data_IF_469924356105
#
_entry.id   IF_469924356105
#
_cell.length_a   1.000
_cell.length_b   1.000
_cell.length_c   1.000
_cell.angle_alpha   90.00
_cell.angle_beta   90.00
_cell.angle_gamma   90.00
#
_symmetry.space_group_name_H-M   'P 1'
#
loop_
_entity.id
_entity.type
_entity.pdbx_description
1 polymer ?
#
# COMPACT_ATOMS: atom_id res chain seq x y z
N UNK A 1 -21.04 7.58 7.79
CA UNK A 1 -20.44 7.81 6.28
C UNK A 1 -19.13 7.71 6.31
N UNK A 2 -18.41 7.05 5.34
CA UNK A 2 -16.59 7.65 5.36
C UNK A 2 -16.57 8.88 4.89
N UNK A 3 -15.49 10.09 4.80
CA UNK A 3 -14.84 10.94 4.45
C UNK A 3 -14.54 10.54 3.05
N UNK A 4 -15.16 11.39 2.15
CA UNK A 4 -14.60 11.32 0.63
C UNK A 4 -13.05 11.81 0.59
N UNK A 5 -12.42 11.09 -0.26
CA UNK A 5 -10.69 11.16 -0.99
C UNK A 5 -10.56 10.99 -1.73
N UNK A 6 -9.79 11.42 -2.26
CA UNK A 6 -9.48 11.67 -3.50
C UNK A 6 -8.12 10.08 -3.98
N UNK A 7 -8.19 9.09 -4.11
CA UNK A 7 -7.54 8.01 -4.50
C UNK A 7 -5.93 8.40 -5.29
N UNK A 8 -4.96 8.14 -4.48
CA UNK A 8 -3.23 8.08 -5.20
C UNK A 8 -4.00 7.68 -6.33
N UNK A 9 -4.10 6.97 -6.91
CA UNK A 9 -4.41 6.35 -8.20
C UNK A 9 -4.90 6.43 -9.22
N UNK A 10 -5.77 8.23 -8.92
CA UNK A 10 -5.98 8.86 -9.82
C UNK A 10 -5.26 9.66 -10.10
N UNK A 11 -4.23 10.42 -10.02
CA UNK A 11 -3.26 11.10 -10.61
C UNK A 11 -3.18 10.86 -12.09
N UNK A 12 -2.06 12.16 -12.36
CA UNK A 12 -2.09 12.45 -13.86
C UNK A 12 -1.83 10.95 -14.86
N UNK A 13 -0.96 10.00 -14.10
CA UNK A 13 -0.74 8.64 -14.66
C UNK A 13 -1.91 8.00 -14.42
N UNK A 14 -3.16 7.97 -14.00
CA UNK A 14 -4.71 7.67 -14.29
C UNK A 14 -4.76 7.45 -15.72
N UNK A 15 -4.56 8.44 -16.56
CA UNK A 15 -4.79 8.71 -18.24
C UNK A 15 -4.52 7.12 -19.06
N UNK A 16 -3.85 6.44 -18.41
CA UNK A 16 -3.71 4.82 -19.03
C UNK A 16 -4.12 3.84 -17.97
N UNK A 17 -4.82 4.39 -17.32
CA UNK A 17 -5.92 3.56 -15.75
C UNK A 17 -6.33 2.63 -17.06
N UNK A 18 -7.04 1.19 -17.36
CA UNK A 18 -8.26 0.69 -17.68
C UNK A 18 -9.40 1.33 -17.18
N UNK A 19 -9.40 2.17 -16.21
CA UNK A 19 -10.44 2.34 -15.47
C UNK A 19 -10.92 3.41 -15.75
N UNK A 20 -11.26 4.44 -17.06
CA UNK A 20 -12.31 5.07 -16.82
C UNK A 20 -13.23 5.39 -15.97
N UNK A 21 -13.12 6.04 -14.90
CA UNK A 21 -14.04 6.55 -14.34
C UNK A 21 -14.26 7.77 -13.82
N UNK A 22 -15.23 8.22 -14.75
CA UNK A 22 -16.36 9.61 -14.69
C UNK A 22 -16.25 10.38 -13.20
N UNK A 23 -16.81 9.78 -12.45
CA UNK A 23 -17.01 10.10 -10.79
C UNK A 23 -15.64 11.02 -10.44
N UNK A 24 -15.12 11.61 -11.09
CA UNK A 24 -13.93 12.72 -10.18
C UNK A 24 -14.79 13.50 -9.07
N UNK A 25 -15.94 14.07 -9.37
CA UNK A 25 -16.91 14.61 -8.94
C UNK A 25 -17.40 13.88 -7.14
N UNK A 26 -17.81 13.56 -7.39
CA UNK A 26 -18.15 12.63 -5.88
C UNK A 26 -16.99 12.48 -4.86
N UNK A 27 -15.87 12.02 -5.22
CA UNK A 27 -14.84 12.09 -4.35
C UNK A 27 -14.85 10.36 -4.28
N UNK A 28 -13.55 9.46 -3.96
CA UNK A 28 -13.30 8.47 -3.55
C UNK A 28 -13.65 7.69 -1.74
N UNK A 29 -14.08 6.78 -1.74
CA UNK A 29 -14.53 6.20 -0.13
C UNK A 29 -14.16 5.28 0.28
N UNK A 30 -14.00 4.69 1.37
CA UNK A 30 -13.78 3.52 1.95
C UNK A 30 -15.34 2.56 1.95
N UNK A 31 -15.29 1.22 1.20
CA UNK A 31 -16.26 0.50 1.23
C UNK A 31 -16.34 -0.19 2.53
N UNK A 32 -17.65 -0.64 3.06
CA UNK A 32 -18.43 -1.39 3.82
C UNK A 32 -17.06 -2.81 4.24
N UNK A 33 -16.50 -3.23 3.16
CA UNK A 33 -15.12 -3.94 3.65
C UNK A 33 -13.80 -3.32 4.07
N UNK A 34 -13.75 -2.18 4.34
CA UNK A 34 -12.58 -1.10 4.41
C UNK A 34 -11.94 -1.09 3.14
N UNK A 35 -12.39 -0.88 1.86
CA UNK A 35 -11.30 -0.90 0.92
C UNK A 35 -11.89 0.18 -0.06
N UNK A 36 -10.70 0.62 -0.90
CA UNK A 36 -11.29 2.18 -1.43
C UNK A 36 -11.79 1.71 -2.65
N UNK A 37 -13.32 2.61 -2.91
CA UNK A 37 -14.03 2.29 -3.96
C UNK A 37 -13.29 2.42 -5.58
N UNK A 38 -12.14 2.34 -5.60
CA UNK A 38 -11.51 3.12 -6.70
C UNK A 38 -10.60 1.53 -6.96
N UNK A 39 -9.70 1.90 -6.44
CA UNK A 39 -8.72 0.98 -6.73
C UNK A 39 -8.15 -0.15 -5.51
N UNK A 40 -9.37 -0.58 -4.72
CA UNK A 40 -9.55 -1.72 -4.01
C UNK A 40 -8.38 -1.76 -2.80
N UNK A 41 -7.63 -0.80 -2.52
CA UNK A 41 -7.04 -0.92 -1.20
C UNK A 41 -7.38 -0.90 0.05
N UNK A 42 -6.77 -1.25 0.72
CA UNK A 42 -7.06 -0.95 2.27
C UNK A 42 -6.58 0.49 2.72
N UNK A 43 -7.52 1.09 3.76
CA UNK A 43 -6.53 2.33 4.18
C UNK A 43 -5.48 2.32 4.61
N UNK A 44 -5.02 3.46 4.85
CA UNK A 44 -3.67 3.50 5.66
C UNK A 44 -3.24 2.67 6.88
N UNK A 45 -4.19 2.99 7.69
CA UNK A 45 -4.87 2.50 9.53
C UNK A 45 -4.46 1.07 9.24
N UNK A 46 -5.74 0.36 8.32
CA UNK A 46 -6.05 -0.94 8.26
C UNK A 46 -4.57 -1.18 7.76
N UNK A 47 -3.64 -0.61 7.06
CA UNK A 47 -2.43 -1.45 7.04
C UNK A 47 -1.25 -1.13 7.54
N UNK A 48 -1.07 -0.44 8.15
CA UNK A 48 -0.39 -0.34 9.20
C UNK A 48 -0.49 -1.15 10.41
N UNK A 49 -2.02 -1.03 10.95
CA UNK A 49 -2.60 -1.98 11.88
C UNK A 49 -2.35 -3.61 11.36
N UNK A 50 -2.36 -3.93 10.11
CA UNK A 50 -1.69 -5.04 9.39
C UNK A 50 -0.57 -5.89 9.72
N UNK A 51 0.58 -4.99 9.26
CA UNK A 51 2.03 -5.03 9.78
C UNK A 51 2.35 -5.04 11.30
N UNK A 52 1.41 -4.61 12.15
CA UNK A 52 1.99 -4.76 13.62
C UNK A 52 1.53 -5.75 14.11
N UNK A 53 0.21 -6.17 13.69
CA UNK A 53 -0.29 -7.55 14.30
C UNK A 53 0.58 -8.51 13.27
N UNK A 54 1.80 -8.37 12.58
CA UNK A 54 2.32 -9.80 12.15
C UNK A 54 1.91 -10.33 10.76
N UNK A 55 1.37 -9.44 10.21
CA UNK A 55 0.60 -9.84 9.03
C UNK A 55 1.96 -9.96 7.45
N UNK A 56 1.64 -10.64 6.87
CA UNK A 56 2.53 -10.66 5.55
C UNK A 56 2.13 -9.62 4.43
N UNK A 57 3.71 -9.21 3.79
CA UNK A 57 3.58 -8.36 3.18
C UNK A 57 4.36 -8.77 1.99
N UNK A 58 3.55 -9.42 0.75
CA UNK A 58 4.22 -9.81 -0.02
C UNK A 58 4.85 -8.48 -1.09
N UNK A 59 5.76 -8.25 -1.26
CA UNK A 59 6.53 -7.76 -2.60
C UNK A 59 6.18 -8.41 -3.96
N UNK A 60 6.28 -7.12 -4.45
CA UNK A 60 5.64 -7.26 -6.23
C UNK A 60 6.94 -6.58 -6.90
N UNK A 61 6.40 -6.82 -8.25
CA UNK A 61 7.32 -6.33 -9.28
C UNK A 61 7.31 -4.63 -9.14
N UNK A 62 6.60 -4.24 -8.63
CA UNK A 62 6.10 -3.00 -8.93
C UNK A 62 6.28 -2.25 -7.51
N UNK A 63 7.03 -1.31 -7.46
CA UNK A 63 7.32 0.01 -6.41
C UNK A 63 6.36 0.51 -6.06
N UNK A 64 5.02 0.29 -6.43
CA UNK A 64 3.66 1.49 -6.21
C UNK A 64 2.87 0.66 -5.36
N UNK A 65 2.28 -0.46 -4.89
CA UNK A 65 2.04 -2.00 -4.69
C UNK A 65 2.02 -2.97 -3.86
N UNK A 66 1.83 -3.76 -2.67
CA UNK A 66 2.00 -4.44 -2.27
C UNK A 66 0.97 -5.65 -1.91
N UNK A 67 1.06 -7.08 -1.62
CA UNK A 67 -0.30 -8.34 -1.20
C UNK A 67 0.02 -7.85 0.19
N UNK A 68 -1.23 -8.18 0.50
CA UNK A 68 -1.33 -8.98 2.19
C UNK A 68 -1.92 -10.02 2.46
N UNK A 69 -1.02 -10.69 3.03
CA UNK A 69 -1.20 -12.39 3.23
C UNK A 69 -1.63 -12.49 4.75
N UNK A 70 -2.58 -12.93 5.44
CA UNK A 70 -3.23 -12.98 6.56
C UNK A 70 -2.38 -14.13 6.93
N UNK A 71 -2.54 -14.72 8.41
CA UNK A 71 -2.25 -16.00 8.67
C UNK A 71 -2.87 -16.86 9.56
N UNK A 72 -4.06 -16.59 8.39
CA UNK A 72 -5.10 -17.46 8.40
C UNK A 72 -4.98 -18.10 7.11
N UNK A 73 -4.37 -18.92 6.47
CA UNK A 73 -4.08 -18.92 4.93
C UNK A 73 -4.91 -20.13 4.20
N UNK A 74 -6.85 -19.50 4.50
CA UNK A 74 -7.67 -20.55 3.75
C UNK A 74 -8.30 -19.11 2.41
N UNK A 75 -8.09 -17.91 2.36
CA UNK A 75 -8.91 -17.20 1.61
C UNK A 75 -8.22 -15.81 0.64
N UNK A 76 -8.42 -16.22 -0.42
CA UNK A 76 -7.77 -15.50 -1.47
C UNK A 76 -6.63 -14.62 -1.73
N UNK A 77 -6.63 -14.35 -3.27
CA UNK A 77 -5.53 -13.40 -3.74
C UNK A 77 -5.29 -12.90 -2.87
N UNK A 78 -3.76 -12.35 -1.72
CA UNK A 78 -4.14 -11.40 -0.92
C UNK A 78 -4.43 -9.90 -1.29
N UNK A 79 -5.54 -9.31 -0.51
CA UNK A 79 -5.44 -8.24 -0.53
C UNK A 79 -4.28 -6.98 -0.90
N UNK A 80 -4.45 -6.14 -1.92
CA UNK A 80 -3.47 -4.89 -2.77
C UNK A 80 -3.85 -3.82 -1.89
N UNK A 81 -2.64 -3.45 -1.52
CA UNK A 81 -2.19 -2.34 -1.06
C UNK A 81 -1.53 -1.30 -1.60
N UNK A 82 -1.68 -0.48 -2.23
CA UNK A 82 -1.40 1.23 -3.30
C UNK A 82 -0.30 1.83 -2.15
N UNK A 83 0.76 2.12 -2.35
CA UNK A 83 1.60 2.77 -1.40
C UNK A 83 0.98 4.09 -1.36
N UNK A 84 0.13 4.78 -2.50
CA UNK A 84 -0.17 6.25 -2.80
C UNK A 84 -1.11 6.12 -2.02
N UNK A 85 -2.00 5.41 -0.85
CA UNK A 85 -2.99 5.21 0.26
C UNK A 85 -2.45 6.13 1.42
N UNK A 86 -0.67 5.92 1.93
CA UNK A 86 0.42 6.32 2.45
C UNK A 86 0.44 7.99 2.58
N UNK A 87 0.01 8.91 3.33
CA UNK A 87 0.63 10.05 3.53
C UNK A 87 1.97 9.62 4.15
N UNK A 88 2.40 11.29 4.69
CA UNK A 88 4.38 11.62 4.30
C UNK A 88 4.05 10.80 6.14
N UNK A 89 3.46 10.96 6.86
CA UNK A 89 3.87 9.90 7.92
C UNK A 89 3.47 8.65 8.28
N UNK A 90 2.47 8.03 7.68
CA UNK A 90 2.78 6.34 7.32
C UNK A 90 3.70 6.31 6.05
N UNK A 91 4.46 7.13 5.35
CA UNK A 91 5.31 6.46 4.76
C UNK A 91 6.85 6.72 5.75
N UNK A 92 6.69 7.78 6.64
CA UNK A 92 7.91 7.56 7.35
C UNK A 92 7.64 6.74 8.37
N UNK A 93 6.50 5.92 8.80
CA UNK A 93 6.25 5.02 9.59
C UNK A 93 6.59 3.02 9.11
N UNK A 94 6.48 3.10 8.16
CA UNK A 94 6.51 2.02 6.83
C UNK A 94 7.92 1.93 6.76
N UNK A 95 9.12 3.07 6.82
CA UNK A 95 10.23 2.90 6.43
C UNK A 95 10.54 2.49 8.07
N UNK A 96 10.44 3.18 9.30
CA UNK A 96 10.60 2.50 10.38
C UNK A 96 10.56 1.12 10.72
N UNK A 97 9.29 0.65 10.29
CA UNK A 97 9.54 -0.40 10.45
C UNK A 97 9.86 -1.34 9.44
N UNK A 98 10.50 -1.06 8.64
CA UNK A 98 11.83 -2.00 7.25
C UNK A 98 12.57 -2.08 8.30
N UNK A 99 13.38 -0.74 8.68
CA UNK A 99 14.40 0.15 8.99
C UNK A 99 15.16 -0.84 10.45
N UNK A 100 13.94 -1.40 11.05
CA UNK A 100 13.61 -2.03 12.43
C UNK A 100 13.42 -3.64 12.24
N UNK A 101 13.59 -4.25 11.19
CA UNK A 101 13.37 -5.29 10.55
C UNK A 101 12.02 -6.27 11.06
N UNK A 102 10.85 -5.22 11.79
CA UNK A 102 9.84 -5.52 12.47
C UNK A 102 8.61 -5.94 11.23
N UNK A 103 8.74 -5.57 10.11
CA UNK A 103 7.84 -5.90 9.00
C UNK A 103 8.39 -7.35 9.23
N UNK A 104 7.00 -8.80 8.52
CA UNK A 104 7.44 -9.53 7.65
C UNK A 104 6.88 -9.90 6.60
N UNK A 105 7.55 -9.22 5.41
CA UNK A 105 8.17 -9.61 4.37
C UNK A 105 7.91 -11.25 3.66
N UNK A 106 7.10 -11.23 2.76
CA UNK A 106 6.79 -12.34 2.28
C UNK A 106 8.22 -13.03 1.33
N UNK A 107 8.23 -14.09 0.93
CA UNK A 107 9.33 -14.40 -0.34
C UNK A 107 9.69 -13.53 -1.32
N UNK A 108 11.20 -12.77 -0.94
CA UNK A 108 12.26 -14.01 -0.75
C UNK A 108 12.77 -13.40 0.50
N UNK A 109 11.74 -12.83 1.55
CA UNK A 109 12.19 -11.95 2.56
C UNK A 109 12.31 -10.82 2.15
N UNK A 110 12.49 -9.90 1.31
CA UNK A 110 12.92 -8.51 1.13
C UNK A 110 11.88 -7.77 -0.58
N UNK A 111 12.37 -6.73 -0.50
CA UNK A 111 11.42 -6.37 -1.51
C UNK A 111 12.21 -6.33 -3.33
N UNK A 112 11.58 -7.30 -4.04
CA UNK A 112 12.10 -6.95 -5.45
C UNK A 112 12.24 -5.48 -5.69
N UNK A 113 11.48 -5.05 -5.62
CA UNK A 113 11.56 -3.52 -6.00
C UNK A 113 11.01 -2.72 -4.71
N UNK A 114 12.08 -2.17 -4.24
CA UNK A 114 12.05 -0.85 -3.08
C UNK A 114 10.39 0.04 -3.38
N UNK A 115 9.59 0.30 -2.61
CA UNK A 115 8.79 1.55 -2.60
C UNK A 115 9.08 2.66 -3.43
N UNK A 116 8.22 3.50 -3.56
CA UNK A 116 8.85 4.66 -4.49
C UNK A 116 9.85 5.56 -3.62
N UNK A 117 9.09 5.65 -2.51
CA UNK A 117 9.28 6.57 -1.29
C UNK A 117 10.86 6.00 -0.54
N UNK A 118 10.93 4.88 -0.54
CA UNK A 118 12.57 4.19 -0.17
C UNK A 118 13.61 4.45 -0.93
N UNK A 119 14.43 5.53 -0.49
CA UNK A 119 15.59 5.56 -0.94
C UNK A 119 16.63 5.23 -0.20
N UNK A 120 17.47 4.49 -0.61
CA UNK A 120 18.94 3.87 -0.05
C UNK A 120 19.18 5.40 0.85
N UNK A 121 20.03 5.39 2.13
CA UNK A 121 20.80 6.36 2.37
C UNK A 121 22.47 6.13 1.66
N UNK A 122 22.92 7.23 0.97
CA UNK A 122 24.13 7.45 -0.11
C UNK A 122 25.00 6.67 0.90
N UNK A 123 25.54 6.10 1.12
CA UNK A 123 26.96 5.77 1.82
C UNK A 123 27.83 6.89 1.30
N UNK A 124 28.12 7.27 2.11
CA UNK A 124 29.17 8.48 2.65
C UNK A 124 30.68 7.59 1.81
N UNK A 125 31.26 8.13 1.11
CA UNK A 125 32.36 7.71 -0.03
C UNK A 125 33.79 7.50 1.35
N UNK A 126 33.66 6.26 1.68
CA UNK A 126 34.80 5.92 2.51
C UNK A 126 36.08 6.27 2.22
#
# INVERSE_FOLDING_TARGET
MSEAFRCGRRGPWAANSPFKYDQVEKGDHYRDGGTCSYCGSVSQEAFLAFIEAGGEVGPTDKSYKAYLHGTDTAQAPGIKFYFQHLDEAGMRKFIELVNAKRMRIGYPGHFYVRPYFCVPVKADAA
#
